data_IF_975226059120
#
_entry.id   IF_975226059120
#
_cell.length_a   1.000
_cell.length_b   1.000
_cell.length_c   1.000
_cell.angle_alpha   90.00
_cell.angle_beta   90.00
_cell.angle_gamma   90.00
#
_symmetry.space_group_name_H-M   'P 1'
#
loop_
_entity.id
_entity.type
_entity.pdbx_description
1 polymer ?
#
# COMPACT_ATOMS: atom_id res chain seq x y z
N UNK A 1 7.32 3.54 -22.39
CA UNK A 1 8.45 3.96 -21.44
C UNK A 1 8.40 3.61 -19.76
N UNK A 2 8.53 2.69 -18.69
CA UNK A 2 8.37 2.36 -17.62
C UNK A 2 8.73 3.75 -17.04
N UNK A 3 7.76 4.18 -15.51
CA UNK A 3 8.23 5.28 -14.83
C UNK A 3 9.47 4.81 -13.80
N UNK A 4 10.32 5.96 -13.79
CA UNK A 4 11.26 5.15 -12.89
C UNK A 4 10.73 5.68 -11.43
N UNK A 5 11.24 4.13 -10.41
CA UNK A 5 10.60 4.18 -9.10
C UNK A 5 11.68 5.14 -8.70
N UNK A 6 11.96 6.07 -9.02
CA UNK A 6 12.33 6.91 -8.02
C UNK A 6 11.66 8.93 -8.34
N UNK A 7 10.41 8.40 -9.40
CA UNK A 7 9.39 9.89 -10.05
C UNK A 7 8.61 9.25 -8.87
N UNK A 8 8.40 8.21 -8.82
CA UNK A 8 6.86 7.66 -8.19
C UNK A 8 6.88 8.59 -6.60
N UNK A 9 6.01 8.94 -6.29
CA UNK A 9 5.47 9.75 -5.22
C UNK A 9 5.46 8.61 -3.65
N UNK A 10 6.28 9.08 -2.83
CA UNK A 10 6.60 7.83 -1.47
C UNK A 10 5.06 6.83 -1.01
N UNK A 11 4.17 8.13 -0.66
CA UNK A 11 2.71 7.62 -0.84
C UNK A 11 2.69 6.41 -1.67
N UNK A 12 2.80 6.36 -2.87
CA UNK A 12 2.34 5.66 -4.15
C UNK A 12 3.26 4.02 -3.88
N UNK A 13 4.79 4.76 -3.76
CA UNK A 13 6.00 3.24 -3.17
C UNK A 13 5.46 2.45 -2.37
N UNK A 14 5.09 3.06 -0.90
CA UNK A 14 4.53 2.17 -0.03
C UNK A 14 3.52 0.95 -0.15
N UNK A 15 2.07 1.23 -1.73
CA UNK A 15 1.84 0.05 -1.47
C UNK A 15 2.18 -0.66 -2.30
N UNK A 16 3.65 -0.97 -2.58
CA UNK A 16 4.12 -1.85 -3.54
C UNK A 16 5.51 -2.51 -2.29
N UNK A 17 5.69 -3.87 -2.34
CA UNK A 17 6.10 -4.95 -1.30
C UNK A 17 7.59 -4.60 -1.39
N UNK A 18 8.17 -4.53 -2.88
CA UNK A 18 9.65 -4.79 -3.15
C UNK A 18 9.79 -3.47 -2.80
N UNK A 19 9.45 -2.17 -3.13
CA UNK A 19 9.75 -0.67 -2.62
C UNK A 19 9.59 -0.43 -1.18
N UNK A 20 8.25 -1.19 -0.42
CA UNK A 20 8.56 -1.24 0.75
C UNK A 20 9.62 -1.76 1.47
N UNK A 21 10.17 -2.96 1.10
CA UNK A 21 11.52 -3.80 2.17
C UNK A 21 12.58 -2.70 1.54
N UNK A 22 12.88 -2.19 0.42
CA UNK A 22 14.07 -1.73 0.13
C UNK A 22 14.23 -0.12 0.89
N UNK A 23 13.03 0.46 1.20
CA UNK A 23 12.79 1.61 2.22
C UNK A 23 13.21 1.18 3.75
N UNK A 24 12.53 0.40 4.01
CA UNK A 24 13.08 -0.49 5.45
C UNK A 24 14.50 -0.86 5.61
N UNK A 25 15.14 -1.45 4.07
CA UNK A 25 16.66 -1.79 4.85
C UNK A 25 17.75 -0.76 4.53
N UNK A 26 17.30 0.20 3.72
CA UNK A 26 17.79 1.76 3.76
C UNK A 26 17.70 2.50 4.48
N UNK A 27 16.64 2.60 5.46
CA UNK A 27 16.33 3.17 6.49
C UNK A 27 17.04 2.70 7.65
N UNK A 28 17.11 1.39 8.15
CA UNK A 28 17.83 0.54 8.80
C UNK A 28 19.36 1.17 8.56
N UNK A 29 20.01 0.69 7.60
CA UNK A 29 21.39 1.40 6.90
C UNK A 29 21.73 2.73 7.49
N UNK A 30 20.85 3.83 7.53
CA UNK A 30 20.76 5.45 7.71
C UNK A 30 20.39 6.09 8.76
N UNK A 31 19.79 5.41 9.59
CA UNK A 31 19.52 5.97 11.34
C UNK A 31 19.02 4.42 12.16
N UNK A 32 19.44 4.61 13.12
CA UNK A 32 19.69 4.08 14.34
C UNK A 32 18.61 3.55 14.97
N UNK A 33 17.25 4.73 14.49
CA UNK A 33 15.98 4.21 15.59
C UNK A 33 15.00 4.07 14.60
N UNK A 34 15.24 3.63 13.14
CA UNK A 34 14.90 2.89 12.23
C UNK A 34 13.23 2.27 12.47
N UNK A 35 12.14 2.70 12.08
CA UNK A 35 10.93 2.27 11.79
C UNK A 35 10.01 2.55 11.01
N UNK A 36 10.01 1.53 9.73
CA UNK A 36 9.11 1.37 8.76
C UNK A 36 7.93 1.61 9.38
N UNK A 37 7.23 1.24 10.45
CA UNK A 37 5.79 1.68 10.77
C UNK A 37 5.64 3.04 11.11
N UNK A 38 6.73 3.86 12.01
CA UNK A 38 6.36 5.17 11.99
C UNK A 38 6.29 5.91 10.67
N UNK A 39 7.75 5.54 9.99
CA UNK A 39 7.91 6.34 8.38
C UNK A 39 6.00 6.11 7.91
N UNK A 40 5.74 4.75 7.93
CA UNK A 40 4.62 4.16 7.48
C UNK A 40 3.27 5.70 7.80
N UNK A 41 3.22 5.61 8.63
CA UNK A 41 2.38 6.71 9.76
C UNK A 41 2.58 7.61 8.97
N UNK A 42 3.92 8.72 9.20
CA UNK A 42 3.94 10.09 8.88
C UNK A 42 4.01 9.80 7.52
N UNK A 43 3.61 8.93 6.69
CA UNK A 43 3.12 9.27 5.15
C UNK A 43 1.93 9.62 4.88
N UNK A 44 1.50 8.14 4.89
CA UNK A 44 -0.13 7.95 5.02
C UNK A 44 -0.90 8.46 5.65
N UNK A 45 -0.41 9.34 6.95
CA UNK A 45 -2.18 10.16 7.74
C UNK A 45 -1.44 9.34 9.26
N UNK A 46 -2.03 9.80 9.99
CA UNK A 46 -3.22 11.13 9.76
C UNK A 46 -2.68 12.36 11.35
N UNK A 47 -1.60 12.07 11.80
CA UNK A 47 -0.77 12.96 13.05
C UNK A 47 -0.37 14.17 12.69
N UNK A 48 -0.18 14.55 11.64
CA UNK A 48 0.69 15.95 11.20
C UNK A 48 1.97 15.76 11.56
N UNK A 49 2.66 14.94 11.99
CA UNK A 49 3.63 14.70 11.90
C UNK A 49 4.31 14.17 10.79
N UNK A 50 4.93 15.30 9.92
CA UNK A 50 6.12 15.47 8.84
C UNK A 50 7.03 14.59 9.00
N UNK A 51 7.53 13.67 8.09
CA UNK A 51 8.71 12.91 8.10
C UNK A 51 9.36 13.91 7.40
N UNK A 52 10.05 14.89 8.19
CA UNK A 52 11.03 15.70 7.94
C UNK A 52 12.67 14.84 7.71
N UNK A 53 12.52 14.81 6.45
CA UNK A 53 13.38 14.36 5.40
C UNK A 53 14.07 15.44 4.19
N UNK A 54 15.08 15.81 4.62
CA UNK A 54 15.55 17.17 3.49
C UNK A 54 15.24 15.87 1.84
N UNK A 55 15.25 16.68 0.97
CA UNK A 55 15.20 15.90 -0.76
C UNK A 55 16.65 15.37 -0.35
N UNK A 56 17.37 16.01 0.03
CA UNK A 56 19.19 14.68 -0.38
C UNK A 56 18.47 12.96 0.18
N UNK A 57 18.18 13.47 1.76
CA UNK A 57 17.67 12.25 2.56
C UNK A 57 16.49 11.64 2.08
N UNK A 58 16.03 11.94 1.54
CA UNK A 58 15.05 11.37 0.64
C UNK A 58 15.48 10.49 -0.66
N UNK A 59 16.30 10.79 -1.10
CA UNK A 59 17.09 10.60 -2.67
C UNK A 59 18.10 9.50 -2.47
N UNK A 60 18.39 9.60 -1.35
CA UNK A 60 19.41 8.14 -0.63
C UNK A 60 18.17 7.35 0.11
N UNK A 61 17.52 7.81 0.57
CA UNK A 61 16.23 6.89 1.28
C UNK A 61 16.02 5.71 -0.17
N UNK A 62 15.64 6.55 -1.08
CA UNK A 62 15.03 6.12 -2.26
C UNK A 62 16.45 5.48 -3.70
N UNK A 63 17.44 5.82 -3.11
CA UNK A 63 17.88 5.09 -4.15
C UNK A 63 18.29 3.69 -4.09
N UNK A 64 18.15 2.66 -3.51
CA UNK A 64 18.07 1.02 -3.60
C UNK A 64 17.18 0.70 -4.87
N UNK A 65 16.00 1.82 -4.97
CA UNK A 65 14.72 1.56 -5.76
C UNK A 65 14.76 1.43 -6.89
N UNK A 66 16.23 1.61 -7.66
CA UNK A 66 16.31 1.75 -9.10
C UNK A 66 16.98 0.22 -9.37
N UNK A 67 16.99 -0.62 -8.14
CA UNK A 67 17.00 -2.13 -8.97
C UNK A 67 15.19 -2.38 -9.28
N UNK A 68 14.73 -2.23 -8.98
CA UNK A 68 13.29 -2.39 -9.01
C UNK A 68 12.58 -2.22 -10.99
N UNK A 69 13.23 -0.90 -12.03
CA UNK A 69 13.32 0.04 -12.82
C UNK A 69 13.56 -1.32 -13.79
N UNK A 70 14.55 -2.09 -13.05
CA UNK A 70 14.70 -3.43 -14.07
C UNK A 70 13.84 -4.93 -14.02
N UNK A 71 13.31 -4.94 -12.37
CA UNK A 71 13.20 -6.48 -12.11
C UNK A 71 11.71 -6.52 -12.05
N UNK A 72 10.73 -5.38 -11.52
CA UNK A 72 9.67 -5.11 -11.90
C UNK A 72 8.99 -3.61 -12.11
N UNK A 73 9.23 -2.96 -13.73
CA UNK A 73 9.60 -1.74 -13.91
C UNK A 73 7.71 -1.77 -13.78
N UNK A 74 7.75 -0.23 -13.41
CA UNK A 74 6.17 0.06 -13.28
C UNK A 74 5.96 0.88 -14.63
N UNK A 75 4.29 0.54 -14.60
CA UNK A 75 4.28 0.71 -15.99
C UNK A 75 2.67 1.86 -15.80
N UNK A 76 2.55 2.36 -16.51
CA UNK A 76 1.41 3.26 -16.81
C UNK A 76 0.24 2.12 -17.16
N UNK A 77 -1.45 2.65 -16.66
CA UNK A 77 -1.88 1.74 -16.90
C UNK A 77 -2.57 1.69 -18.66
N UNK A 78 -2.52 0.10 -18.69
CA UNK A 78 -2.73 -0.28 -20.15
C UNK A 78 -1.31 -0.12 -21.22
N UNK A 79 -0.10 0.24 -20.67
CA UNK A 79 1.29 0.35 -21.68
C UNK A 79 1.71 -1.24 -21.79
N UNK A 80 1.92 -1.82 -22.70
CA UNK A 80 2.47 -2.69 -23.04
C UNK A 80 3.72 -3.36 -22.21
N UNK A 81 3.33 -4.70 -21.25
CA UNK A 81 4.11 -5.22 -20.61
C UNK A 81 3.24 -5.90 -19.26
N UNK A 82 4.40 -6.28 -18.26
CA UNK A 82 3.35 -7.30 -17.19
C UNK A 82 3.22 -6.59 -16.25
N UNK A 83 1.85 -6.24 -15.81
CA UNK A 83 1.07 -5.44 -14.82
C UNK A 83 1.04 -6.69 -13.68
N UNK A 84 0.98 -5.80 -12.82
CA UNK A 84 0.83 -6.41 -11.19
C UNK A 84 -0.74 -6.02 -10.14
N UNK A 85 -0.74 -6.91 -9.07
CA UNK A 85 -1.80 -6.63 -8.65
C UNK A 85 -2.23 -5.94 -7.85
N UNK A 86 -0.67 -5.07 -7.10
CA UNK A 86 -0.95 -3.78 -6.40
C UNK A 86 -1.37 -2.83 -7.25
N UNK A 87 -1.35 -2.59 -8.57
CA UNK A 87 -1.62 -1.43 -9.57
C UNK A 87 -3.34 -1.11 -9.33
N UNK A 88 -3.97 -2.03 -8.89
CA UNK A 88 -5.31 -1.99 -8.37
C UNK A 88 -5.42 -1.15 -7.37
N UNK A 89 -4.70 -1.03 -6.88
CA UNK A 89 -4.65 -0.20 -5.33
C UNK A 89 -4.23 1.36 -5.57
N UNK A 90 -3.60 1.99 -6.91
CA UNK A 90 -2.87 3.25 -6.80
C UNK A 90 -3.93 4.50 -6.88
N UNK A 91 -5.10 4.01 -7.04
CA UNK A 91 -6.43 5.06 -6.83
C UNK A 91 -7.21 5.18 -5.33
N UNK A 92 -6.80 5.62 -4.59
CA UNK A 92 -7.21 5.28 -3.16
C UNK A 92 -8.44 5.80 -3.31
N UNK A 93 -9.08 4.65 -2.56
CA UNK A 93 -11.31 5.29 -2.22
C UNK A 93 -11.19 6.14 -1.37
N UNK A 94 -12.30 6.47 -1.22
CA UNK A 94 -13.04 7.45 -0.15
C UNK A 94 -12.77 6.71 1.01
N UNK A 95 -12.15 7.14 2.46
CA UNK A 95 -11.87 6.33 3.45
C UNK A 95 -12.89 6.89 4.50
N UNK A 96 -13.25 6.44 5.80
CA UNK A 96 -14.16 7.09 6.92
C UNK A 96 -13.22 6.68 8.30
N UNK A 97 -12.29 6.21 8.39
CA UNK A 97 -11.47 5.36 9.55
C UNK A 97 -9.95 5.78 9.25
N UNK A 98 -9.82 6.37 10.51
CA UNK A 98 -7.76 6.61 10.41
C UNK A 98 -7.08 5.23 10.18
N UNK A 99 -7.56 4.22 9.83
CA UNK A 99 -6.76 2.84 9.45
C UNK A 99 -7.25 2.43 8.51
N UNK A 100 -7.89 3.16 7.85
CA UNK A 100 -8.81 2.60 6.35
C UNK A 100 -7.21 2.62 4.86
N UNK A 101 -6.60 3.90 5.31
CA UNK A 101 -5.49 4.08 4.55
C UNK A 101 -4.33 3.29 4.38
N UNK A 102 -4.25 2.72 6.04
CA UNK A 102 -2.79 1.80 6.41
C UNK A 102 -3.61 0.07 6.19
N UNK A 103 -4.47 -0.21 6.15
CA UNK A 103 -5.33 -1.25 5.71
C UNK A 103 -5.07 -1.51 4.01
N UNK A 104 -5.44 -0.20 3.13
CA UNK A 104 -5.73 -0.30 1.54
C UNK A 104 -4.26 -0.42 1.18
N UNK A 105 -3.11 0.05 2.15
CA UNK A 105 -1.63 -0.53 1.23
C UNK A 105 -1.36 -1.24 2.02
N UNK A 106 -1.44 -2.03 3.60
CA UNK A 106 -1.23 -3.27 3.23
C UNK A 106 -1.74 -4.44 2.92
N UNK A 107 -3.11 -4.03 1.99
CA UNK A 107 -3.57 -4.78 1.15
C UNK A 107 -2.76 -5.05 0.12
N UNK A 108 -2.58 -3.72 -0.81
CA UNK A 108 -2.13 -3.48 -2.03
C UNK A 108 -0.48 -4.01 -1.70
N UNK A 109 0.50 -4.49 -0.91
CA UNK A 109 1.56 -4.89 -0.93
C UNK A 109 1.30 -6.42 -0.89
N UNK A 110 0.34 -6.94 -0.27
CA UNK A 110 -0.13 -8.39 -0.24
C UNK A 110 -0.48 -8.62 -1.68
N UNK A 111 -0.45 -7.64 -2.73
CA UNK A 111 -0.56 -8.20 -3.89
C UNK A 111 0.29 -7.80 -5.42
N UNK A 112 1.73 -7.11 -4.29
CA UNK A 112 2.84 -6.86 -5.44
C UNK A 112 3.20 -8.01 -6.41
N UNK A 113 3.38 -9.00 -5.63
CA UNK A 113 4.16 -10.33 -6.95
C UNK A 113 3.13 -11.02 -7.89
N UNK A 114 1.64 -10.27 -7.25
CA UNK A 114 0.62 -11.19 -8.50
C UNK A 114 0.55 -11.04 -9.83
N UNK A 115 0.85 -11.61 -10.82
CA UNK A 115 0.21 -11.07 -12.08
C UNK A 115 -1.24 -10.75 -12.65
N UNK A 116 -0.96 -9.56 -13.48
CA UNK A 116 -2.21 -9.32 -13.75
C UNK A 116 -2.37 -9.89 -15.44
N UNK A 117 -3.47 -9.89 -16.08
CA UNK A 117 -5.01 -10.00 -15.49
C UNK A 117 -4.65 -11.59 -14.48
N UNK A 118 -5.91 -11.43 -13.14
CA UNK A 118 -6.04 -12.64 -12.14
C UNK A 118 -7.08 -12.59 -12.15
N UNK A 119 -7.46 -14.08 -12.05
CA UNK A 119 -9.03 -14.44 -12.17
C UNK A 119 -9.92 -13.96 -10.36
N UNK A 120 -11.02 -13.12 -11.29
CA UNK A 120 -12.18 -12.85 -9.94
C UNK A 120 -12.14 -13.25 -8.42
N UNK A 121 -12.04 -14.58 -8.93
CA UNK A 121 -12.40 -15.58 -7.56
C UNK A 121 -11.46 -15.74 -6.65
N UNK A 122 -10.21 -15.86 -7.78
CA UNK A 122 -8.46 -15.82 -6.83
C UNK A 122 -8.54 -14.82 -5.99
N UNK A 123 -8.59 -13.77 -7.12
CA UNK A 123 -8.42 -12.16 -6.12
C UNK A 123 -9.35 -12.21 -4.90
N UNK A 124 -10.64 -12.26 -5.48
CA UNK A 124 -11.27 -12.37 -4.04
C UNK A 124 -11.18 -13.32 -2.71
N UNK A 125 -10.98 -14.72 -3.10
CA UNK A 125 -10.65 -15.10 -2.30
C UNK A 125 -9.15 -14.64 -1.23
N UNK A 126 -8.31 -13.75 -1.78
CA UNK A 126 -6.86 -13.99 -1.19
C UNK A 126 -6.90 -12.09 -0.93
N UNK A 127 -8.38 -11.50 -1.42
CA UNK A 127 -8.39 -10.25 -0.96
C UNK A 127 -8.98 -11.05 0.64
N UNK A 128 -10.53 -11.46 0.91
CA UNK A 128 -10.91 -11.96 2.01
C UNK A 128 -10.01 -12.89 3.11
N UNK A 129 -8.58 -13.37 2.57
CA UNK A 129 -7.70 -13.61 3.80
C UNK A 129 -7.01 -12.98 4.50
N UNK A 130 -7.00 -11.49 3.91
CA UNK A 130 -6.53 -10.20 4.21
C UNK A 130 -7.31 -10.03 5.25
N UNK A 131 -8.70 -9.93 4.99
CA UNK A 131 -9.22 -8.97 6.00
C UNK A 131 -9.49 -9.76 7.09
N UNK A 132 -10.04 -11.52 6.84
CA UNK A 132 -9.65 -12.08 7.77
C UNK A 132 -8.78 -12.38 8.66
N UNK A 133 -7.82 -12.54 8.41
CA UNK A 133 -6.14 -12.64 9.30
C UNK A 133 -6.26 -11.05 10.02
N UNK A 134 -6.72 -9.97 9.58
CA UNK A 134 -6.87 -8.82 10.45
C UNK A 134 -7.98 -8.93 11.05
N UNK A 135 -9.12 -9.60 11.16
CA UNK A 135 -10.38 -9.72 12.08
C UNK A 135 -11.25 -8.88 11.95
N UNK A 136 -11.21 -8.33 10.37
CA UNK A 136 -11.91 -6.96 9.97
C UNK A 136 -13.53 -7.87 9.48
N UNK A 137 -14.29 -7.14 10.15
CA UNK A 137 -16.03 -7.72 10.27
C UNK A 137 -16.09 -7.21 8.85
N UNK A 138 -16.19 -7.83 7.81
CA UNK A 138 -16.43 -7.86 6.41
C UNK A 138 -17.60 -7.27 6.13
N UNK A 139 -18.02 -5.95 5.34
CA UNK A 139 -19.35 -5.58 5.26
C UNK A 139 -20.12 -5.02 5.92
N UNK A 140 -19.82 -5.61 7.53
CA UNK A 140 -20.26 -4.82 8.85
C UNK A 140 -20.61 -3.37 9.26
N UNK A 141 -21.61 -3.11 9.64
CA UNK A 141 -21.56 -1.41 10.61
C UNK A 141 -20.74 -1.86 11.60
N UNK A 142 -19.55 -2.19 11.42
CA UNK A 142 -18.83 -2.53 12.36
C UNK A 142 -17.27 -1.76 12.77
N UNK A 143 -15.97 -1.68 13.28
CA UNK A 143 -14.79 -1.45 13.17
C UNK A 143 -14.34 -2.45 14.13
N UNK A 144 -12.73 -2.84 13.71
CA UNK A 144 -11.91 -3.21 14.54
C UNK A 144 -10.58 -2.52 14.74
N UNK A 145 -9.71 -2.41 15.58
CA UNK A 145 -8.90 -1.54 15.61
C UNK A 145 -7.77 -2.97 15.62
N UNK A 146 -6.81 -2.36 14.87
CA UNK A 146 -5.63 -3.18 14.05
C UNK A 146 -4.40 -2.28 14.57
N UNK A 147 -3.10 -2.63 15.72
CA UNK A 147 -2.18 -2.24 16.30
C UNK A 147 -1.56 -1.93 15.40
N UNK A 148 -1.18 -2.41 14.32
CA UNK A 148 -0.18 -1.86 13.19
C UNK A 148 -0.34 -0.91 12.91
N UNK A 149 -1.89 -0.21 12.36
CA UNK A 149 -2.35 0.82 11.97
C UNK A 149 -2.49 1.89 12.79
N UNK A 150 -2.50 1.45 14.36
CA UNK A 150 -2.44 2.70 14.87
C UNK A 150 -1.45 3.76 15.35
N UNK A 151 -1.52 4.77 15.05
CA UNK A 151 -0.97 6.28 14.89
C UNK A 151 -1.18 7.17 15.66
N UNK A 152 -1.85 6.95 16.97
CA UNK A 152 -2.07 7.74 18.33
C UNK A 152 -2.96 8.58 18.70
N UNK A 153 -3.89 8.54 19.43
CA UNK A 153 -4.97 8.94 19.68
C UNK A 153 -6.07 7.84 19.92
N UNK A 154 -7.59 7.69 19.93
CA UNK A 154 -8.68 6.97 20.33
C UNK A 154 -8.90 6.00 19.42
N UNK A 155 -8.94 6.50 18.26
CA UNK A 155 -9.44 6.06 17.20
C UNK A 155 -8.26 5.65 15.72
N UNK A 156 -7.12 5.66 16.32
CA UNK A 156 -5.99 5.26 15.22
C UNK A 156 -5.94 3.96 14.91
N UNK A 157 -5.99 3.09 14.07
CA UNK A 157 -5.59 2.00 13.19
C UNK A 157 -7.61 1.34 13.38
N UNK A 158 -8.23 2.19 13.83
CA UNK A 158 -9.54 1.35 13.16
C UNK A 158 -9.87 1.59 11.75
N UNK A 159 -10.78 0.15 11.31
CA UNK A 159 -10.92 -0.26 10.19
C UNK A 159 -12.30 -0.71 9.46
N UNK A 160 -12.71 0.16 9.05
CA UNK A 160 -14.24 0.06 9.12
C UNK A 160 -14.80 -1.28 8.58
N UNK A 161 -15.70 -2.29 8.44
CA UNK A 161 -15.94 -2.95 7.57
C UNK A 161 -16.76 -2.96 6.05
N UNK A 162 -17.21 -1.90 6.56
CA UNK A 162 -18.12 -1.31 5.45
C UNK A 162 -17.17 -0.44 3.78
N UNK A 163 -15.90 -0.02 4.98
CA UNK A 163 -14.76 0.28 3.85
C UNK A 163 -14.21 -0.87 3.03
N UNK A 164 -13.99 -1.74 3.64
CA UNK A 164 -13.59 -3.12 3.10
C UNK A 164 -14.36 -4.19 2.47
N UNK A 165 -15.27 -3.95 2.25
CA UNK A 165 -16.33 -4.29 1.38
C UNK A 165 -16.41 -3.11 0.03
N UNK A 166 -16.70 -1.96 0.03
CA UNK A 166 -16.92 -1.33 -0.38
C UNK A 166 -15.35 -0.85 -1.16
N UNK A 167 -14.37 -1.23 -1.21
CA UNK A 167 -13.19 -1.97 -1.71
C UNK A 167 -12.77 -3.05 -2.60
N UNK A 168 -13.32 -3.83 -1.71
CA UNK A 168 -13.10 -5.30 -2.72
C UNK A 168 -13.85 -5.20 -3.88
N UNK A 169 -15.42 -4.47 -3.70
CA UNK A 169 -16.39 -4.09 -5.11
C UNK A 169 -15.41 -3.33 -5.98
N UNK A 170 -15.09 -2.39 -5.24
CA UNK A 170 -14.46 -1.38 -6.19
C UNK A 170 -13.06 -1.92 -6.92
N UNK A 171 -12.18 -2.58 -6.41
CA UNK A 171 -11.37 -3.81 -7.02
C UNK A 171 -11.32 -4.13 -8.42
N UNK A 172 -12.44 -5.21 -8.07
CA UNK A 172 -12.92 -6.33 -9.33
C UNK A 172 -13.29 -5.18 -10.12
N UNK A 173 -14.01 -4.17 -10.10
CA UNK A 173 -14.12 -3.27 -11.10
C UNK A 173 -12.92 -2.77 -11.80
N UNK A 174 -11.99 -2.69 -11.27
CA UNK A 174 -10.84 -2.65 -11.82
C UNK A 174 -10.17 -3.65 -12.26
N UNK A 175 -10.13 -5.04 -11.84
CA UNK A 175 -9.50 -5.97 -12.29
C UNK A 175 -9.95 -6.58 -14.03
N UNK A 176 -11.46 -6.53 -14.08
CA UNK A 176 -12.43 -6.22 -15.34
C UNK A 176 -11.39 -5.01 -16.51
N UNK A 177 -10.88 -4.21 -15.95
CA UNK A 177 -9.86 -3.42 -17.08
C UNK A 177 -8.62 -4.09 -17.30
N UNK A 178 -8.55 -5.02 -16.85
CA UNK A 178 -7.11 -5.56 -17.19
C UNK A 178 -7.06 -7.26 -18.33
N UNK A 179 -8.32 -7.30 -18.15
CA UNK A 179 -9.19 -8.51 -18.78
C UNK A 179 -9.52 -8.15 -20.09
#
# INVERSE_FOLDING_TARGET
MPVPFRSIPIVQLLHHEAAYQLINISGRLQYDDWNILDFEKGILGCDGRHYYCTNEEEQELLRPLLVLDHIMPFLRFKEAGQHYGYELFLSFPKWHLRGDPFFWAYAARCFTYDKLPMDPEAFSNKYMSIVEDLGIPYGKDEWCRIERFAAGGMSSGCVHGGFVKEAHDLLLVRLQKYT
#
